data_IF_340987407534
#
_entry.id   IF_340987407534
#
_cell.length_a   1.000
_cell.length_b   1.000
_cell.length_c   1.000
_cell.angle_alpha   90.00
_cell.angle_beta   90.00
_cell.angle_gamma   90.00
#
_symmetry.space_group_name_H-M   'P 1'
#
loop_
_entity.id
_entity.type
_entity.pdbx_description
1 polymer ?
#
# COMPACT_ATOMS: atom_id res chain seq x y z
N UNK A 1 -14.47 22.04 -15.21
CA UNK A 1 -13.69 23.06 -14.17
C UNK A 1 -14.86 22.88 -13.54
N UNK A 2 -15.29 23.45 -12.43
CA UNK A 2 -16.16 23.51 -11.23
C UNK A 2 -16.33 25.05 -11.23
N UNK A 3 -17.85 25.44 -11.58
CA UNK A 3 -18.54 27.05 -11.64
C UNK A 3 -18.65 27.98 -10.29
N UNK A 4 -18.23 26.57 -9.36
CA UNK A 4 -18.37 27.45 -7.65
C UNK A 4 -17.63 26.81 -6.60
N UNK A 5 -17.06 27.07 -6.22
CA UNK A 5 -16.67 25.97 -4.69
C UNK A 5 -17.09 24.86 -4.47
N UNK A 6 -16.19 23.69 -4.57
CA UNK A 6 -16.38 22.10 -4.47
C UNK A 6 -15.60 21.72 -3.62
N UNK A 7 -16.08 20.82 -2.56
CA UNK A 7 -15.06 19.99 -1.84
C UNK A 7 -15.47 18.46 -1.78
N UNK A 8 -14.89 17.40 -1.83
CA UNK A 8 -14.51 16.10 -1.69
C UNK A 8 -14.07 15.87 -0.48
N UNK A 9 -14.88 15.12 0.13
CA UNK A 9 -14.24 13.85 1.67
C UNK A 9 -14.28 12.87 1.74
N UNK A 10 -13.02 12.45 1.71
CA UNK A 10 -12.47 10.89 1.94
C UNK A 10 -12.51 10.24 3.39
N UNK A 11 -14.33 9.30 3.42
CA UNK A 11 -13.84 8.77 4.07
C UNK A 11 -13.27 7.60 4.48
N UNK A 12 -11.98 7.19 5.26
CA UNK A 12 -11.42 6.40 5.44
C UNK A 12 -12.36 5.14 5.34
N UNK A 13 -11.67 3.78 4.75
CA UNK A 13 -12.36 2.79 5.12
C UNK A 13 -12.06 2.19 6.71
N UNK A 14 -13.27 1.86 7.27
CA UNK A 14 -13.29 1.39 9.05
C UNK A 14 -12.90 0.06 8.91
N UNK A 15 -13.24 -0.86 8.24
CA UNK A 15 -12.90 -2.38 8.25
C UNK A 15 -12.09 -2.71 6.57
N UNK A 16 -10.81 -3.76 7.65
CA UNK A 16 -10.73 -4.22 6.80
C UNK A 16 -10.98 -5.68 5.67
N UNK A 17 -10.42 -5.49 5.07
CA UNK A 17 -11.59 -7.12 4.40
C UNK A 17 -10.69 -7.98 4.30
N UNK A 18 -10.90 -8.50 4.69
CA UNK A 18 -9.52 -10.46 4.98
C UNK A 18 -9.85 -11.11 3.24
N UNK A 19 -8.43 -11.74 3.19
CA UNK A 19 -8.75 -12.90 1.89
C UNK A 19 -9.85 -13.85 1.91
N UNK A 20 -10.20 -14.18 3.29
CA UNK A 20 -11.29 -14.99 3.59
C UNK A 20 -12.73 -13.92 3.12
N UNK A 21 -13.10 -12.90 3.00
CA UNK A 21 -14.30 -12.42 2.58
C UNK A 21 -13.82 -12.39 1.16
N UNK A 22 -12.87 -11.92 0.49
CA UNK A 22 -13.28 -12.03 -0.87
C UNK A 22 -13.49 -13.21 -1.04
N UNK A 23 -12.88 -14.70 -0.60
CA UNK A 23 -13.30 -15.64 -0.93
C UNK A 23 -14.69 -15.99 -0.90
N UNK A 24 -15.25 -15.72 0.15
CA UNK A 24 -16.87 -15.41 0.51
C UNK A 24 -17.79 -15.05 -0.46
N UNK A 25 -17.03 -13.85 -1.24
CA UNK A 25 -18.02 -12.94 -1.96
C UNK A 25 -17.34 -13.44 -3.75
N UNK A 26 -16.92 -14.51 -3.90
CA UNK A 26 -16.57 -15.53 -4.67
C UNK A 26 -15.95 -14.29 -5.66
N UNK A 27 -14.90 -13.09 -5.38
CA UNK A 27 -14.25 -12.64 -6.14
C UNK A 27 -12.84 -13.64 -6.36
N UNK A 28 -12.28 -14.04 -5.32
CA UNK A 28 -11.29 -14.90 -5.62
C UNK A 28 -11.78 -16.45 -4.96
N UNK A 29 -11.09 -17.49 -5.65
CA UNK A 29 -11.11 -19.14 -4.88
C UNK A 29 -10.61 -19.01 -3.79
N UNK A 30 -10.74 -20.30 -3.18
CA UNK A 30 -10.03 -20.45 -2.14
C UNK A 30 -8.42 -20.61 -2.36
N UNK A 31 -8.12 -21.22 -3.36
CA UNK A 31 -6.98 -21.63 -3.80
C UNK A 31 -5.74 -20.30 -4.34
N UNK A 32 -6.75 -19.18 -4.50
CA UNK A 32 -5.73 -17.94 -4.99
C UNK A 32 -5.58 -17.55 -3.41
N UNK A 33 -6.68 -17.45 -2.61
CA UNK A 33 -6.26 -16.72 -1.43
C UNK A 33 -4.82 -17.94 -0.75
N UNK A 34 -5.17 -19.26 -0.90
CA UNK A 34 -4.08 -19.82 -0.14
C UNK A 34 -2.70 -19.35 -1.22
N UNK A 35 -2.58 -19.36 -1.85
CA UNK A 35 -1.44 -19.01 -2.74
C UNK A 35 -0.79 -17.46 -2.39
N UNK A 36 -1.65 -16.48 -2.02
CA UNK A 36 -1.42 -15.80 -1.29
C UNK A 36 -0.92 -15.30 0.10
N UNK A 37 -1.45 -15.99 0.61
CA UNK A 37 -0.86 -16.27 1.67
C UNK A 37 0.37 -16.93 1.86
N UNK A 38 0.65 -18.04 1.17
CA UNK A 38 2.16 -18.87 1.07
C UNK A 38 3.09 -17.62 1.05
N UNK A 39 2.41 -16.99 -0.24
CA UNK A 39 3.61 -15.68 -0.93
C UNK A 39 4.31 -14.84 0.17
N UNK A 40 2.77 -14.60 1.19
CA UNK A 40 3.56 -13.46 2.38
C UNK A 40 3.97 -14.18 3.11
N UNK A 41 3.90 -15.28 3.79
CA UNK A 41 4.54 -15.78 4.59
C UNK A 41 6.19 -16.17 3.88
N UNK A 42 6.52 -16.98 2.89
CA UNK A 42 7.69 -17.21 2.22
C UNK A 42 7.95 -15.38 1.46
N UNK A 43 7.61 -14.62 2.28
CA UNK A 43 8.02 -13.24 2.01
C UNK A 43 8.49 -12.52 0.28
N UNK A 44 7.80 -13.69 -0.20
CA UNK A 44 7.94 -12.68 -1.84
C UNK A 44 7.44 -11.58 -2.04
N UNK A 45 7.83 -10.63 -3.19
CA UNK A 45 7.26 -9.44 -3.76
C UNK A 45 6.45 -9.35 -4.33
N UNK A 46 5.35 -8.92 -4.33
CA UNK A 46 4.14 -8.59 -4.24
C UNK A 46 3.41 -7.34 -5.03
N UNK A 47 3.12 -7.03 -6.05
CA UNK A 47 2.59 -6.15 -6.86
C UNK A 47 1.53 -6.21 -6.65
N UNK A 48 0.84 -5.32 -6.35
CA UNK A 48 -1.43 -5.12 -6.47
C UNK A 48 -1.75 -3.89 -7.95
N UNK A 49 -1.71 -4.82 -8.67
CA UNK A 49 -1.75 -3.69 -10.07
C UNK A 49 -3.40 -3.75 -10.27
N UNK A 50 -3.99 -2.73 -11.02
CA UNK A 50 -5.16 -2.72 -11.87
C UNK A 50 -5.73 -0.96 -12.06
N UNK A 51 -6.76 -0.55 -12.93
CA UNK A 51 -6.93 0.35 -12.89
C UNK A 51 -7.42 1.47 -11.61
N UNK A 52 -7.87 2.59 -11.60
CA UNK A 52 -8.21 3.70 -10.77
C UNK A 52 -9.52 2.56 -9.98
N UNK A 53 -9.77 2.64 -8.81
CA UNK A 53 -10.95 2.08 -7.82
C UNK A 53 -11.53 1.26 -8.18
N UNK A 54 -10.38 -0.13 -8.70
CA UNK A 54 -11.01 -1.52 -9.02
C UNK A 54 -10.40 -2.26 -7.43
N UNK A 55 -10.61 -1.58 -6.54
CA UNK A 55 -9.91 -2.26 -5.30
C UNK A 55 -8.46 -2.76 -4.79
N UNK A 56 -7.49 -1.98 -5.36
CA UNK A 56 -5.87 -2.36 -5.03
C UNK A 56 -6.00 -2.24 -3.96
N UNK A 57 -6.44 -0.97 -3.11
CA UNK A 57 -6.15 -0.64 -1.59
C UNK A 57 -6.53 -1.51 -0.91
N UNK A 58 -7.79 -2.36 -0.63
CA UNK A 58 -8.76 -2.90 -0.17
C UNK A 58 -7.80 -4.43 0.10
N UNK A 59 -7.73 -4.83 -1.43
CA UNK A 59 -6.53 -6.40 -1.22
C UNK A 59 -5.13 -5.86 -0.58
N UNK A 60 -4.39 -4.58 -0.96
CA UNK A 60 -3.59 -4.53 -0.15
C UNK A 60 -3.22 -4.50 1.46
N UNK A 61 -4.11 -4.17 1.92
CA UNK A 61 -5.13 -4.11 3.46
C UNK A 61 -5.30 -5.96 3.73
N UNK A 62 -5.85 -6.69 3.27
CA UNK A 62 -5.89 -7.94 3.45
C UNK A 62 -4.80 -8.36 3.15
N UNK A 63 -3.87 -8.13 2.51
CA UNK A 63 -2.33 -9.24 3.00
C UNK A 63 -1.33 -8.34 3.63
N UNK A 64 -1.87 -6.90 4.27
CA UNK A 64 -1.53 -6.45 5.33
C UNK A 64 -1.97 -7.28 6.37
N UNK A 65 -2.91 -7.90 6.53
CA UNK A 65 -3.81 -8.68 7.58
C UNK A 65 -2.92 -9.71 7.52
N UNK A 66 -2.67 -10.53 7.02
CA UNK A 66 -1.80 -11.76 6.30
C UNK A 66 -0.36 -11.70 7.09
N UNK A 67 0.06 -10.37 6.99
CA UNK A 67 1.73 -10.10 7.45
C UNK A 67 1.71 -9.62 8.88
N UNK A 68 0.31 -9.21 9.15
CA UNK A 68 0.12 -8.88 10.68
C UNK A 68 0.41 -10.29 11.62
N UNK A 69 -0.16 -11.10 11.23
CA UNK A 69 0.29 -12.73 11.63
C UNK A 69 1.65 -13.03 11.95
N UNK A 70 2.54 -12.11 11.32
CA UNK A 70 4.25 -12.52 11.51
C UNK A 70 4.73 -12.10 12.32
N UNK A 71 6.45 -12.00 12.79
CA UNK A 71 7.00 -11.09 13.33
C UNK A 71 7.56 -10.63 12.52
N UNK A 72 6.93 -9.88 11.58
CA UNK A 72 8.24 -8.96 10.62
C UNK A 72 8.51 -8.17 10.70
N UNK A 73 9.48 -7.14 11.06
CA UNK A 73 9.75 -5.92 11.05
C UNK A 73 9.04 -5.03 9.99
N UNK A 74 8.19 -4.43 9.89
CA UNK A 74 7.06 -3.96 8.36
C UNK A 74 7.33 -2.47 8.52
N UNK A 75 7.98 -2.04 7.30
CA UNK A 75 8.34 -0.12 7.34
C UNK A 75 7.38 -0.09 6.62
N UNK A 76 5.97 0.91 6.68
CA UNK A 76 5.43 1.09 6.01
C UNK A 76 5.42 2.62 5.49
N UNK A 77 5.31 2.48 4.14
CA UNK A 77 5.54 3.93 3.67
C UNK A 77 4.62 4.26 2.71
N UNK A 78 3.69 5.46 2.84
CA UNK A 78 2.55 5.88 1.83
C UNK A 78 2.82 7.54 1.67
N UNK A 79 1.66 8.20 0.93
CA UNK A 79 2.01 9.68 0.67
C UNK A 79 0.70 9.80 1.76
N UNK A 80 -0.98 9.36 1.03
CA UNK A 80 -1.99 9.21 1.84
C UNK A 80 -2.38 7.95 2.93
N UNK A 81 -2.88 8.83 4.10
CA UNK A 81 -2.94 7.62 5.06
C UNK A 81 -4.01 6.54 4.35
N UNK A 82 -4.19 5.44 3.54
CA UNK A 82 -4.87 4.47 3.60
C UNK A 82 -4.74 3.14 3.76
N UNK A 83 -3.30 2.31 3.73
CA UNK A 83 -2.72 1.33 4.28
C UNK A 83 -2.93 1.30 6.15
N UNK A 84 -3.63 -0.44 6.44
CA UNK A 84 -4.01 -0.36 7.37
C UNK A 84 -3.47 -1.38 7.95
N UNK A 85 -2.17 -1.42 8.76
CA UNK A 85 -1.06 -2.74 9.07
C UNK A 85 -1.11 -3.15 10.02
N UNK A 86 -1.26 -3.97 11.19
CA UNK A 86 -1.84 -4.20 12.43
C UNK A 86 -0.66 -5.36 13.15
N UNK A 87 0.51 -5.26 12.10
CA UNK A 87 2.34 -5.74 12.49
C UNK A 87 2.37 -5.74 13.72
N UNK A 88 2.97 -6.26 14.67
CA UNK A 88 3.44 -5.74 16.10
C UNK A 88 4.81 -5.20 16.02
N UNK A 89 5.70 -4.75 14.85
CA UNK A 89 6.86 -4.22 15.13
C UNK A 89 7.01 -3.53 13.38
N UNK A 90 5.58 -2.25 13.84
CA UNK A 90 5.66 -1.57 12.81
C UNK A 90 6.16 -0.14 12.41
N UNK A 91 6.72 0.62 11.70
CA UNK A 91 7.27 1.75 11.56
C UNK A 91 6.57 2.08 10.59
N UNK A 92 5.65 3.10 10.41
CA UNK A 92 5.15 3.94 10.01
C UNK A 92 5.80 4.78 9.23
N UNK A 93 6.35 5.22 7.99
CA UNK A 93 6.78 6.41 7.28
C UNK A 93 6.00 7.34 5.91
N UNK A 94 5.65 8.49 6.18
CA UNK A 94 4.87 9.34 5.48
C UNK A 94 5.77 10.46 4.43
N UNK A 95 5.74 10.55 3.10
CA UNK A 95 6.29 11.37 2.17
C UNK A 95 5.88 12.87 3.33
N UNK A 96 6.64 13.60 3.03
CA UNK A 96 6.48 15.09 3.29
C UNK A 96 6.71 16.26 2.16
N UNK A 97 5.90 16.87 1.38
CA UNK A 97 6.42 17.52 -0.40
C UNK A 97 7.36 18.67 0.50
N UNK A 98 8.51 18.61 -0.35
CA UNK A 98 9.81 19.61 -0.53
C UNK A 98 10.63 18.88 0.99
N UNK A 99 10.69 18.27 1.52
CA UNK A 99 10.93 17.52 2.55
C UNK A 99 11.75 15.83 2.34
N UNK A 100 10.76 14.78 1.80
CA UNK A 100 11.07 13.68 1.63
C UNK A 100 10.07 13.12 0.37
N UNK A 101 11.06 12.46 -0.49
CA UNK A 101 10.19 11.93 -1.19
C UNK A 101 10.12 10.07 -1.26
N UNK A 102 9.13 8.98 -1.63
CA UNK A 102 8.89 7.67 -1.36
C UNK A 102 10.23 7.18 -1.62
N UNK A 103 11.19 7.98 -2.53
CA UNK A 103 12.13 7.18 -2.92
C UNK A 103 13.24 7.69 -1.84
N UNK A 104 12.94 9.11 -1.34
CA UNK A 104 13.81 9.15 0.35
C UNK A 104 13.86 8.08 1.65
N UNK A 105 12.44 8.15 1.59
CA UNK A 105 11.97 7.31 2.59
C UNK A 105 12.34 5.99 2.44
N UNK A 106 11.85 5.24 1.40
CA UNK A 106 12.58 3.80 1.05
C UNK A 106 14.72 3.74 1.17
N UNK A 107 14.90 4.64 1.22
CA UNK A 107 16.64 4.84 0.77
C UNK A 107 16.61 4.72 2.38
N UNK A 108 15.94 5.77 3.48
CA UNK A 108 15.87 5.34 4.62
C UNK A 108 15.39 4.91 5.15
N UNK A 109 14.55 3.81 4.79
CA UNK A 109 14.23 2.48 5.52
C UNK A 109 14.46 1.48 5.74
N UNK A 110 15.85 1.49 4.90
CA UNK A 110 16.88 -0.10 4.34
C UNK A 110 17.63 0.21 6.10
N UNK A 111 18.02 1.15 6.52
CA UNK A 111 18.79 1.71 7.58
C UNK A 111 18.00 0.72 9.12
N UNK A 112 16.73 0.77 8.70
CA UNK A 112 16.15 0.22 10.36
C UNK A 112 15.95 -1.07 10.27
N UNK A 113 16.76 -2.07 8.95
CA UNK A 113 16.49 -3.28 9.33
C UNK A 113 15.13 -4.04 8.65
N UNK A 114 14.52 -3.60 7.79
CA UNK A 114 13.08 -4.13 7.56
C UNK A 114 13.06 -5.54 6.98
N UNK A 115 12.19 -6.36 7.47
CA UNK A 115 11.88 -7.82 6.87
C UNK A 115 11.03 -7.25 5.41
N UNK A 116 9.84 -6.51 6.00
CA UNK A 116 8.76 -5.58 5.14
C UNK A 116 9.16 -4.43 4.49
N UNK A 117 9.23 -3.83 3.51
CA UNK A 117 9.04 -2.48 2.77
C UNK A 117 7.49 -2.47 1.94
N UNK A 118 6.13 -2.23 2.80
CA UNK A 118 4.85 -2.06 2.12
C UNK A 118 4.80 -0.50 1.49
N UNK A 119 4.49 -0.18 0.20
CA UNK A 119 4.89 0.75 -0.41
C UNK A 119 3.06 0.86 -0.85
N UNK A 120 2.86 2.43 -0.36
CA UNK A 120 1.24 2.69 -1.18
C UNK A 120 1.31 2.73 -2.41
N UNK A 121 0.53 3.86 -2.83
CA UNK A 121 0.59 3.78 -4.12
C UNK A 121 1.77 4.32 -4.69
N UNK A 122 2.18 3.97 -5.92
CA UNK A 122 3.54 3.81 -6.62
C UNK A 122 2.85 5.35 -7.71
N UNK A 123 2.88 6.17 -7.92
CA UNK A 123 2.70 6.69 -9.16
C UNK A 123 4.79 7.01 -9.81
N UNK A 124 4.00 6.23 -11.20
CA UNK A 124 5.70 6.51 -12.10
C UNK A 124 4.99 8.07 -12.30
N UNK A 125 5.92 8.95 -11.79
CA UNK A 125 6.18 9.88 -12.76
C UNK A 125 6.75 10.01 -14.07
N UNK A 126 6.07 9.88 -14.78
CA UNK A 126 6.43 9.95 -16.42
C UNK A 126 7.93 10.72 -16.01
N UNK A 127 8.64 10.15 -16.83
CA UNK A 127 10.72 10.66 -16.24
C UNK A 127 10.27 12.29 -16.71
N UNK A 128 11.48 12.89 -16.35
CA UNK A 128 11.76 14.53 -16.14
C UNK A 128 11.28 15.04 -17.00
N UNK A 129 9.86 15.89 -17.25
CA UNK A 129 9.46 16.64 -17.69
C UNK A 129 10.20 17.83 -17.96
N UNK A 130 11.86 18.21 -19.05
CA UNK A 130 12.49 19.03 -19.30
C UNK A 130 11.56 20.04 -19.60
N UNK A 131 10.94 20.61 -18.44
CA UNK A 131 10.79 22.38 -19.11
C UNK A 131 11.95 23.14 -19.19
N UNK A 132 12.01 23.09 -21.01
CA UNK A 132 12.79 23.88 -21.15
C UNK A 132 12.41 25.54 -20.76
N UNK A 133 12.84 26.15 -20.28
CA UNK A 133 12.62 27.89 -19.75
C UNK A 133 13.01 28.15 -21.19
N UNK A 134 11.39 29.09 -21.68
CA UNK A 134 11.47 30.01 -23.17
C UNK A 134 12.17 29.63 -24.38
#
# INVERSE_FOLDING_TARGET
MAAAPAFAIRKPAVAVFTLQDYVAAGTMTVEQAEILRRAVADRRNILVAGGTSTGKTTLTNALLAEVAKTSDRVVLIEDTRELQCAAPNLIAKRTKHGVATLCDLVRSSLRLRPDRIPIGEVFTRGGPRHRTPL
#
